data_IF_430558603891
#
_entry.id   IF_430558603891
#
_cell.length_a   1.000
_cell.length_b   1.000
_cell.length_c   1.000
_cell.angle_alpha   90.00
_cell.angle_beta   90.00
_cell.angle_gamma   90.00
#
_symmetry.space_group_name_H-M   'P 1'
#
loop_
_entity.id
_entity.type
_entity.pdbx_description
1 polymer ?
#
# COMPACT_ATOMS: atom_id res chain seq x y z
N UNK A 1 -19.10 -0.10 -4.07
CA UNK A 1 -19.34 0.91 -2.89
C UNK A 1 -18.60 1.86 -1.88
N UNK A 2 -19.29 2.55 -1.23
CA UNK A 2 -19.06 3.94 -0.71
C UNK A 2 -18.33 3.93 -0.01
N UNK A 3 -17.10 5.28 0.30
CA UNK A 3 -15.70 5.21 1.06
C UNK A 3 -16.25 4.87 2.60
N UNK A 4 -17.63 5.10 3.32
CA UNK A 4 -17.70 5.67 4.84
C UNK A 4 -17.64 4.07 5.54
N UNK A 5 -17.88 2.99 4.51
CA UNK A 5 -18.24 1.02 5.05
C UNK A 5 -16.28 0.27 5.40
N UNK A 6 -15.37 1.16 5.44
CA UNK A 6 -14.47 0.27 6.15
C UNK A 6 -14.08 0.37 7.84
N UNK A 7 -14.77 0.51 8.60
CA UNK A 7 -14.53 1.23 9.60
C UNK A 7 -14.83 0.03 10.60
N UNK A 8 -15.21 -1.55 10.17
CA UNK A 8 -15.51 -1.89 11.18
C UNK A 8 -14.51 -3.45 11.18
N UNK A 9 -13.05 -2.94 11.15
CA UNK A 9 -12.23 -4.55 11.16
C UNK A 9 -10.89 -3.67 11.26
N UNK A 10 -10.42 -2.13 11.65
CA UNK A 10 -9.39 -1.94 11.52
C UNK A 10 -9.13 -0.92 12.87
N UNK A 11 -8.47 -1.48 14.04
CA UNK A 11 -8.78 -0.52 15.16
C UNK A 11 -7.09 0.58 15.30
N UNK A 12 -6.42 0.55 13.75
CA UNK A 12 -5.41 1.58 13.89
C UNK A 12 -5.78 2.70 13.00
N UNK A 13 -5.77 3.97 13.24
CA UNK A 13 -6.15 4.95 12.34
C UNK A 13 -6.27 5.19 11.26
N UNK A 14 -7.20 5.06 10.39
CA UNK A 14 -7.02 5.18 9.10
C UNK A 14 -6.36 6.35 8.50
N UNK A 15 -4.85 6.80 8.73
CA UNK A 15 -4.30 8.19 8.36
C UNK A 15 -3.98 7.95 6.82
N UNK A 16 -3.72 6.33 6.89
CA UNK A 16 -2.74 5.67 5.71
C UNK A 16 -3.70 5.75 3.64
N UNK A 17 -5.42 6.04 4.13
CA UNK A 17 -5.82 6.36 3.33
C UNK A 17 -5.79 7.05 2.64
N UNK A 18 -5.18 8.31 2.83
CA UNK A 18 -5.16 10.01 2.93
C UNK A 18 -3.41 9.97 2.17
N UNK A 19 -2.61 9.21 3.27
CA UNK A 19 -1.18 9.41 2.98
C UNK A 19 -0.32 8.59 2.08
N UNK A 20 -1.06 7.40 2.05
CA UNK A 20 -0.44 6.45 0.72
C UNK A 20 -0.54 6.78 -0.46
N UNK A 21 -1.54 7.46 -1.11
CA UNK A 21 -1.22 7.84 -2.41
C UNK A 21 -0.33 8.84 -2.64
N UNK A 22 -0.39 10.09 -1.62
CA UNK A 22 0.72 11.02 -1.59
C UNK A 22 2.07 10.14 -1.66
N UNK A 23 2.16 9.62 -0.42
CA UNK A 23 3.73 8.97 -0.49
C UNK A 23 4.12 8.31 -1.58
N UNK A 24 2.92 7.70 -2.62
CA UNK A 24 3.16 6.66 -3.63
C UNK A 24 4.05 7.55 -4.65
N UNK A 25 3.11 8.83 -4.85
CA UNK A 25 3.11 9.67 -6.26
C UNK A 25 4.40 10.40 -5.71
N UNK A 26 5.00 10.54 -4.44
CA UNK A 26 6.01 11.62 -4.08
C UNK A 26 7.41 10.07 -4.82
N UNK A 27 7.23 9.14 -4.07
CA UNK A 27 8.38 7.98 -4.29
C UNK A 27 8.29 7.91 -6.07
N UNK A 28 7.30 7.20 -6.74
CA UNK A 28 7.76 7.60 -8.24
C UNK A 28 8.36 9.06 -8.88
N UNK A 29 8.02 10.20 -8.31
CA UNK A 29 8.80 11.73 -8.85
C UNK A 29 10.05 11.37 -8.22
N UNK A 30 11.14 10.55 -7.39
CA UNK A 30 11.83 10.59 -6.58
C UNK A 30 12.63 9.15 -7.31
N UNK A 31 11.83 8.10 -8.25
CA UNK A 31 12.75 7.12 -8.63
C UNK A 31 12.94 6.07 -7.48
N UNK A 32 12.18 6.40 -6.02
CA UNK A 32 11.75 5.23 -5.19
C UNK A 32 11.02 4.50 -5.38
N UNK A 33 11.30 3.00 -5.17
CA UNK A 33 10.55 1.99 -5.61
C UNK A 33 9.77 1.44 -4.25
N UNK A 34 8.79 1.52 -3.43
CA UNK A 34 8.00 1.91 -2.33
C UNK A 34 6.92 0.55 -2.72
N UNK A 35 7.34 -0.85 -2.91
CA UNK A 35 6.44 -1.81 -2.94
C UNK A 35 5.34 -2.03 -1.73
N UNK A 36 5.29 -1.32 -0.52
CA UNK A 36 4.77 -2.11 0.63
C UNK A 36 3.47 -0.59 0.56
N UNK A 37 3.95 0.33 -0.06
CA UNK A 37 2.92 1.64 -0.11
C UNK A 37 2.09 1.37 -1.27
N UNK A 38 2.70 0.83 -2.46
CA UNK A 38 2.14 0.42 -3.61
C UNK A 38 0.95 -0.38 -3.28
N UNK A 39 1.42 -1.94 -2.85
CA UNK A 39 0.24 -2.87 -2.36
C UNK A 39 -0.71 -2.54 -1.74
N UNK A 40 -0.52 -1.22 -0.19
CA UNK A 40 -1.21 -0.75 0.37
C UNK A 40 -2.19 0.21 -0.34
N UNK A 41 -2.14 1.02 -1.12
CA UNK A 41 -2.31 2.00 -2.81
C UNK A 41 -3.54 0.78 -2.81
N UNK A 42 -3.39 -0.07 -3.64
CA UNK A 42 -3.71 -0.89 -4.51
C UNK A 42 -5.08 -1.80 -3.55
N UNK A 43 -4.70 -1.89 -2.40
CA UNK A 43 -5.77 -2.68 -1.55
C UNK A 43 -6.98 -1.49 -1.48
N UNK A 44 -6.32 -0.44 -0.86
CA UNK A 44 -7.30 0.92 -0.57
C UNK A 44 -8.44 1.49 -1.78
N UNK A 45 -7.13 1.00 -3.07
CA UNK A 45 -8.33 1.78 -4.23
C UNK A 45 -9.27 0.26 -4.81
N UNK A 46 -9.03 -0.92 -4.03
CA UNK A 46 -9.56 -2.27 -4.30
C UNK A 46 -9.13 -2.44 -5.51
N UNK A 47 -7.96 -2.27 -6.23
CA UNK A 47 -7.69 -3.15 -7.54
C UNK A 47 -6.85 -3.72 -7.06
N UNK A 48 -6.37 -4.31 -5.90
CA UNK A 48 -6.49 -6.13 -5.51
C UNK A 48 -7.13 -6.26 -4.14
N UNK A 49 -7.13 -7.34 -4.04
CA UNK A 49 -7.83 -7.93 -2.71
C UNK A 49 -6.70 -8.29 -1.40
N UNK A 50 -6.40 -8.02 -0.02
CA UNK A 50 -6.06 -8.24 1.03
C UNK A 50 -5.65 -9.33 0.58
N UNK A 51 -5.92 -10.70 0.74
CA UNK A 51 -5.24 -11.41 0.71
C UNK A 51 -4.01 -12.19 -0.45
N UNK A 52 -4.05 -10.59 -1.82
CA UNK A 52 -3.60 -10.85 -2.64
C UNK A 52 -1.81 -10.26 -2.30
N UNK A 53 -2.08 -9.49 -1.18
CA UNK A 53 -0.86 -8.35 -0.77
C UNK A 53 -0.19 -9.31 -0.23
N UNK A 54 0.35 -10.16 0.48
CA UNK A 54 1.35 -11.06 0.91
C UNK A 54 2.16 -11.75 0.24
N UNK A 55 1.21 -12.55 -0.79
CA UNK A 55 2.13 -13.29 -2.16
C UNK A 55 2.57 -11.99 -2.99
N UNK A 56 2.27 -10.85 -3.26
CA UNK A 56 3.06 -10.09 -4.04
C UNK A 56 4.08 -9.69 -3.70
N UNK A 57 4.19 -9.31 -2.34
CA UNK A 57 5.29 -8.69 -1.31
C UNK A 57 6.41 -9.82 -1.07
N UNK A 58 5.48 -10.82 -0.83
CA UNK A 58 6.83 -12.12 -0.58
C UNK A 58 7.56 -12.77 -2.10
N UNK A 59 6.62 -12.41 -2.95
CA UNK A 59 7.64 -12.90 -4.28
C UNK A 59 8.34 -12.35 -5.13
N UNK A 60 8.41 -10.93 -3.98
CA UNK A 60 9.07 -9.66 -5.41
C UNK A 60 10.78 -10.59 -4.87
N UNK A 61 11.99 -9.94 -6.24
CA UNK A 61 12.99 -10.20 -6.09
C UNK A 61 13.13 -9.22 -4.81
N UNK A 62 14.64 -9.69 -3.70
CA UNK A 62 14.99 -9.18 -2.67
C UNK A 62 16.12 -8.00 -3.35
N UNK A 63 15.76 -6.93 -2.51
CA UNK A 63 16.70 -5.71 -2.13
C UNK A 63 17.70 -6.04 -1.64
N UNK A 64 19.21 -5.45 -2.30
CA UNK A 64 20.05 -5.33 -1.11
C UNK A 64 19.58 -4.30 0.04
N UNK A 65 19.65 -4.64 1.03
CA UNK A 65 19.22 -3.56 2.64
C UNK A 65 20.89 -2.74 2.24
N UNK A 66 21.14 -1.40 2.02
CA UNK A 66 22.33 -0.54 2.17
C UNK A 66 23.09 -1.10 3.16
N UNK A 67 24.52 -1.28 3.34
CA UNK A 67 25.53 -0.94 3.95
C UNK A 67 25.66 -0.08 4.67
#
# INVERSE_FOLDING_TARGET
>A
VTPDRLHEHMSQTAESIKSAPVVAELARRHGVEMPIVEAVVAVLSGSIGIEELAPQLLGRRLKHEGH
#
